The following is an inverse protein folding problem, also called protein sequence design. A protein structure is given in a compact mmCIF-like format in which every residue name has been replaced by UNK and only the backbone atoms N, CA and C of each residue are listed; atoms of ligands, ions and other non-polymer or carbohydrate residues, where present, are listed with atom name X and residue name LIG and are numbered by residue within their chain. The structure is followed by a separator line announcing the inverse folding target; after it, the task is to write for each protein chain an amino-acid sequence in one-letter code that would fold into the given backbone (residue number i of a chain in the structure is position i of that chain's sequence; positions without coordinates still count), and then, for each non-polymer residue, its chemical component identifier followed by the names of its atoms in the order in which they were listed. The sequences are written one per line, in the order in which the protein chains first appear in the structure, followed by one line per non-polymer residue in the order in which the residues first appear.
data_IF_768842209720
#
_entry.id   IF_768842209720
#
_cell.length_a   1.000
_cell.length_b   1.000
_cell.length_c   1.000
_cell.angle_alpha   90.00
_cell.angle_beta   90.00
_cell.angle_gamma   90.00
#
_symmetry.space_group_name_H-M   'P 1'
#
loop_
_entity.id
_entity.type
_entity.pdbx_description
1 polymer ?
#
# COMPACT_ATOMS: atom_id res chain seq x y z
N UNK A 1 -6.89 -18.40 0.36
CA UNK A 1 -5.79 -19.31 1.00
C UNK A 1 -6.68 -19.56 2.79
N UNK A 2 -6.49 -20.86 3.09
CA UNK A 2 -7.34 -21.13 4.35
C UNK A 2 -6.47 -20.99 5.59
N UNK A 3 -7.06 -20.57 6.97
CA UNK A 3 -6.52 -20.55 8.12
C UNK A 3 -6.09 -22.56 8.64
N UNK A 4 -6.09 -23.00 9.75
CA UNK A 4 -6.15 -24.27 10.06
C UNK A 4 -7.88 -24.64 9.81
N UNK A 5 -8.17 -23.50 10.38
CA UNK A 5 -9.85 -24.01 10.78
C UNK A 5 -10.45 -23.93 9.52
N UNK A 6 -9.58 -23.91 8.32
CA UNK A 6 -10.97 -23.71 6.74
C UNK A 6 -11.80 -22.38 6.12
N UNK A 7 -10.62 -20.96 7.50
CA UNK A 7 -11.27 -19.73 7.19
C UNK A 7 -10.54 -18.92 6.10
N UNK A 8 -11.24 -17.91 5.38
CA UNK A 8 -10.40 -17.04 4.46
C UNK A 8 -8.92 -16.58 5.34
N UNK A 9 -7.56 -16.34 5.01
CA UNK A 9 -6.86 -15.53 5.59
C UNK A 9 -7.22 -13.95 5.13
N UNK A 10 -8.09 -13.70 5.90
CA UNK A 10 -8.20 -12.06 6.37
C UNK A 10 -6.78 -10.82 7.06
N UNK A 11 -6.41 -10.39 7.06
CA UNK A 11 -6.14 -9.12 7.79
C UNK A 11 -6.59 -8.17 7.78
N UNK A 12 -6.66 -7.16 9.13
CA UNK A 12 -7.19 -5.60 9.01
C UNK A 12 -6.37 -5.29 10.11
N UNK A 13 -5.71 -4.00 9.54
CA UNK A 13 -5.24 -3.06 10.75
C UNK A 13 -6.31 -1.53 10.24
N UNK A 14 -6.56 -0.63 11.83
CA UNK A 14 -7.02 0.35 11.79
C UNK A 14 -6.21 1.51 12.46
N UNK A 15 -6.23 2.91 11.47
CA UNK A 15 -5.75 3.91 11.94
C UNK A 15 -6.80 4.92 11.97
N UNK A 16 -5.95 5.96 13.16
CA UNK A 16 -7.11 6.84 13.26
C UNK A 16 -5.77 8.61 12.61
N UNK A 17 -6.69 9.91 12.66
CA UNK A 17 -6.03 10.22 13.03
C UNK A 17 -6.72 12.12 13.08
N UNK A 18 -6.26 13.25 13.22
CA UNK A 18 -7.47 14.30 13.84
C UNK A 18 -7.88 14.96 12.25
N UNK A 19 -9.05 15.61 12.32
CA UNK A 19 -9.63 15.92 10.82
C UNK A 19 -8.68 16.92 10.03
N UNK A 20 -7.75 17.46 10.74
CA UNK A 20 -6.78 18.85 10.33
C UNK A 20 -5.57 17.79 10.13
N UNK A 21 -5.28 16.55 10.25
CA UNK A 21 -4.34 15.81 10.07
C UNK A 21 -4.12 15.34 8.56
N UNK A 22 -2.41 16.10 8.11
CA UNK A 22 -2.16 15.79 6.76
C UNK A 22 -1.34 14.37 6.42
N UNK A 23 -2.17 13.48 6.65
CA UNK A 23 -1.46 12.31 6.73
C UNK A 23 -0.36 11.75 5.69
N UNK A 24 0.11 12.90 4.13
CA UNK A 24 0.99 12.58 3.37
C UNK A 24 2.10 13.90 3.76
N UNK A 25 1.99 14.36 4.83
CA UNK A 25 3.04 15.62 5.03
C UNK A 25 3.98 14.58 5.07
N UNK A 26 5.24 15.08 4.29
CA UNK A 26 6.54 14.55 3.80
C UNK A 26 7.06 13.43 3.18
N UNK A 27 5.71 12.90 2.76
CA UNK A 27 5.70 11.83 1.87
C UNK A 27 5.29 12.19 0.05
N UNK A 28 4.60 13.29 0.09
CA UNK A 28 4.49 14.12 -1.28
C UNK A 28 5.66 14.30 -2.13
N UNK A 29 5.75 13.15 -3.30
CA UNK A 29 6.92 12.89 -4.10
C UNK A 29 6.62 12.25 -4.93
N UNK A 30 7.22 12.47 -6.27
CA UNK A 30 6.94 11.24 -7.26
C UNK A 30 7.76 10.13 -7.24
N UNK A 31 8.60 9.78 -5.95
CA UNK A 31 9.40 8.73 -5.27
C UNK A 31 8.17 8.07 -4.52
N UNK A 32 7.35 8.55 -3.52
CA UNK A 32 6.78 7.97 -2.69
C UNK A 32 5.10 7.97 -2.92
N UNK A 33 4.39 8.97 -2.50
CA UNK A 33 2.91 8.72 -2.72
C UNK A 33 2.29 9.02 -3.36
N UNK A 34 3.22 10.01 -4.67
CA UNK A 34 2.39 10.97 -5.21
C UNK A 34 2.55 12.64 -4.91
N UNK A 35 2.60 13.12 -5.91
CA UNK A 35 2.85 14.90 -6.08
C UNK A 35 0.99 15.00 -5.39
N UNK A 36 -0.01 14.34 -6.05
CA UNK A 36 -1.14 15.23 -5.94
C UNK A 36 -2.35 13.70 -5.27
N UNK A 37 -1.42 13.11 -3.78
CA UNK A 37 -2.55 12.13 -3.60
C UNK A 37 -4.22 12.07 -3.24
N UNK A 38 -5.14 11.39 -3.10
CA UNK A 38 -6.32 12.02 -2.39
C UNK A 38 -6.24 12.27 -1.28
N UNK A 39 -7.18 13.14 -0.60
CA UNK A 39 -6.84 14.04 1.07
C UNK A 39 -8.34 13.30 1.63
N UNK A 40 -8.06 13.48 2.61
CA UNK A 40 -9.68 13.38 3.58
C UNK A 40 -10.40 14.27 2.68
N UNK A 41 -10.01 15.65 2.83
CA UNK A 41 -10.89 16.74 2.22
C UNK A 41 -11.61 16.49 0.55
N UNK A 42 -11.12 15.63 0.22
CA UNK A 42 -11.47 15.10 -1.39
C UNK A 42 -12.56 13.93 -0.98
N UNK A 43 -12.27 13.22 -0.03
CA UNK A 43 -13.45 12.15 0.36
C UNK A 43 -14.47 12.41 1.02
N UNK A 44 -14.27 13.71 1.58
CA UNK A 44 -15.72 14.10 2.48
C UNK A 44 -16.34 14.62 1.32
N UNK A 45 -15.52 15.93 0.60
CA UNK A 45 -16.28 16.41 -0.40
C UNK A 45 -17.07 15.81 -1.43
N UNK A 46 -16.64 14.49 -2.22
CA UNK A 46 -17.35 12.94 -2.66
C UNK A 46 -18.99 12.83 -1.74
N UNK A 47 -18.20 12.65 -0.57
CA UNK A 47 -19.40 11.85 0.54
C UNK A 47 -20.77 12.79 0.44
N UNK A 48 -20.16 14.23 0.82
CA UNK A 48 -21.13 15.33 0.52
C UNK A 48 -21.58 15.76 -0.68
N UNK A 49 -21.29 15.49 -1.50
CA UNK A 49 -21.91 15.56 -2.65
C UNK A 49 -22.76 14.69 -3.26
N UNK A 50 -23.03 14.01 -2.61
CA UNK A 50 -23.76 12.56 -2.73
C UNK A 50 -24.64 12.00 -1.84
N UNK A 51 -24.71 13.16 -0.56
CA UNK A 51 -25.21 13.25 0.58
C UNK A 51 -26.33 14.41 0.82
N UNK A 52 -26.09 15.21 -0.47
CA UNK A 52 -26.80 16.48 -0.40
C UNK A 52 -28.24 16.27 -0.02
N UNK A 53 -29.10 17.20 0.69
CA UNK A 53 -29.98 17.31 0.96
C UNK A 53 -30.58 18.41 -0.35
N UNK A 54 -31.27 17.98 -1.47
CA UNK A 54 -31.80 18.45 -2.69
C UNK A 54 -33.35 18.83 -2.26
N UNK A 55 -34.05 18.85 -1.18
CA UNK A 55 -35.62 19.48 -1.09
C UNK A 55 -35.19 19.70 0.49
N UNK A 56 -36.39 20.61 0.14
CA UNK A 56 -36.21 21.66 1.35
C UNK A 56 -37.55 21.18 2.37
N UNK A 57 -37.60 21.43 3.49
CA UNK A 57 -38.68 21.09 4.20
C UNK A 57 -40.30 20.69 3.95
N UNK A 58 -40.39 21.75 2.82
CA UNK A 58 -41.71 21.77 2.29
C UNK A 58 -41.80 20.45 1.10
N UNK A 59 -40.86 19.81 1.01
CA UNK A 59 -41.14 18.47 -0.05
C UNK A 59 -40.35 19.38 -1.52
N UNK A 60 -40.30 20.52 -1.53
CA UNK A 60 -39.39 20.82 -3.10
C UNK A 60 -38.78 21.22 -3.15
N UNK A 61 -38.08 20.99 -4.57
CA UNK A 61 -36.12 20.99 -4.59
C UNK A 61 -35.65 22.17 -4.05
N UNK A 62 -34.82 21.66 -4.06
CA UNK A 62 -33.47 23.06 -2.99
C UNK A 62 -32.80 23.36 -4.45
N UNK A 63 -32.96 24.68 -5.31
CA UNK A 63 -31.46 24.57 -5.86
C UNK A 63 -30.43 25.30 -5.83
N UNK A 64 -29.89 25.90 -4.08
CA UNK A 64 -29.51 26.29 -3.72
C UNK A 64 -28.58 24.82 -2.61
N UNK A 65 -28.93 23.77 -2.92
CA UNK A 65 -28.38 22.30 -1.60
C UNK A 65 -27.17 22.23 -2.10
N UNK A 66 -26.40 22.86 -1.17
CA UNK A 66 -24.64 23.12 -1.09
C UNK A 66 -23.86 21.90 -0.54
N UNK A 67 -23.24 20.87 -0.95
CA UNK A 67 -22.92 20.01 -0.08
C UNK A 67 -22.08 20.70 1.03
N UNK A 68 -21.91 20.35 2.58
CA UNK A 68 -21.01 20.16 3.45
C UNK A 68 -20.11 20.87 3.47
N UNK A 69 -19.01 21.99 3.23
CA UNK A 69 -17.68 22.04 3.56
C UNK A 69 -16.80 20.84 4.31
N UNK A 70 -15.52 20.24 4.06
CA UNK A 70 -15.28 20.04 5.14
C UNK A 70 -14.61 20.46 6.23
N UNK A 71 -14.31 21.84 5.98
CA UNK A 71 -14.62 23.18 7.33
C UNK A 71 -15.57 22.93 8.12
N UNK A 72 -16.98 23.07 7.94
CA UNK A 72 -18.02 22.61 8.60
C UNK A 72 -17.64 21.31 9.01
N UNK A 73 -17.91 20.54 8.25
CA UNK A 73 -17.83 18.67 8.93
C UNK A 73 -16.73 18.59 9.91
N UNK A 74 -15.83 19.01 9.71
CA UNK A 74 -14.60 19.50 10.44
C UNK A 74 -14.92 19.82 12.10
N UNK A 75 -15.87 20.55 12.37
CA UNK A 75 -16.54 21.03 13.54
C UNK A 75 -17.66 19.71 14.52
N UNK A 76 -18.10 18.70 13.30
CA UNK A 76 -18.97 18.08 14.00
C UNK A 76 -18.41 16.53 14.00
N UNK A 77 -17.57 16.36 13.09
CA UNK A 77 -16.25 15.19 13.43
C UNK A 77 -14.97 15.68 13.83
N UNK A 78 -14.44 14.49 14.82
CA UNK A 78 -13.46 14.65 15.50
C UNK A 78 -12.46 13.82 14.77
N UNK A 79 -12.45 12.85 14.33
CA UNK A 79 -11.37 11.52 14.16
C UNK A 79 -12.22 10.97 12.18
N UNK A 80 -10.85 10.84 11.60
CA UNK A 80 -10.53 10.08 10.32
C UNK A 80 -10.49 8.92 10.93
N UNK A 81 -11.11 7.89 10.48
CA UNK A 81 -10.67 6.42 10.65
C UNK A 81 -10.08 5.79 9.37
N UNK A 82 -8.96 5.24 9.50
CA UNK A 82 -8.66 4.26 8.06
C UNK A 82 -8.36 2.73 8.22
N UNK A 83 -9.27 1.78 7.87
CA UNK A 83 -9.59 0.86 8.55
C UNK A 83 -9.22 -0.14 6.86
N UNK A 84 -7.89 -0.28 7.16
CA UNK A 84 -7.07 -1.37 5.94
C UNK A 84 -7.49 -2.91 6.31
N UNK A 85 -7.46 -3.48 4.70
CA UNK A 85 -8.22 -4.65 5.40
C UNK A 85 -6.93 -5.70 4.03
N UNK A 86 -6.88 -6.57 4.22
CA UNK A 86 -6.12 -7.72 3.06
C UNK A 86 -6.51 -9.33 3.22
N UNK A 87 -6.64 -9.45 1.87
CA UNK A 87 -6.79 -10.53 1.44
C UNK A 87 -6.08 -11.75 0.98
N UNK A 88 -5.00 -12.54 1.72
CA UNK A 88 -3.80 -13.33 0.90
C UNK A 88 -4.41 -14.19 -0.13
N UNK A 89 -3.67 -14.30 -1.06
CA UNK A 89 -3.81 -15.04 -2.01
C UNK A 89 -2.85 -16.44 -1.50
N UNK A 90 -3.21 -17.34 -1.96
CA UNK A 90 -3.04 -18.75 -2.11
C UNK A 90 -1.10 -18.87 -1.91
N UNK A 91 -0.76 -19.42 -0.99
CA UNK A 91 0.86 -19.19 -1.35
C UNK A 91 1.31 -20.44 -2.24
N UNK A 92 0.62 -21.06 -2.72
CA UNK A 92 1.15 -22.17 -3.94
C UNK A 92 1.19 -21.34 -5.41
N UNK A 93 -0.01 -20.25 -5.35
CA UNK A 93 0.05 -19.40 -7.22
C UNK A 93 1.43 -18.86 -7.00
N UNK A 94 2.00 -18.45 -5.56
CA UNK A 94 3.76 -17.69 -5.71
C UNK A 94 4.39 -18.61 -5.99
N UNK A 95 4.27 -19.89 -5.14
CA UNK A 95 5.33 -20.70 -5.85
C UNK A 95 5.58 -21.69 -6.92
N UNK A 96 4.30 -21.84 -7.46
CA UNK A 96 4.23 -22.14 -9.24
C UNK A 96 4.99 -20.69 -9.83
N UNK A 97 4.67 -19.93 -9.63
CA UNK A 97 4.98 -19.05 -10.64
C UNK A 97 6.87 -18.70 -10.13
N UNK A 98 7.27 -18.74 -9.12
CA UNK A 98 8.63 -18.51 -8.70
C UNK A 98 9.22 -19.81 -9.50
N UNK A 99 8.82 -21.30 -9.60
CA UNK A 99 9.32 -22.49 -10.17
C UNK A 99 9.77 -21.93 -11.42
N UNK A 100 8.28 -21.58 -12.26
CA UNK A 100 8.47 -21.20 -13.55
C UNK A 100 9.95 -20.12 -14.07
N UNK A 101 9.27 -19.30 -13.43
CA UNK A 101 10.80 -18.18 -13.45
C UNK A 101 12.09 -18.72 -13.27
N UNK A 102 12.39 -19.41 -12.11
CA UNK A 102 13.44 -20.34 -11.98
C UNK A 102 13.59 -21.70 -13.07
N UNK A 103 12.97 -22.36 -13.49
CA UNK A 103 13.36 -22.79 -14.67
C UNK A 103 13.46 -22.42 -16.33
N UNK A 104 13.62 -20.94 -15.86
CA UNK A 104 13.77 -19.90 -17.00
C UNK A 104 12.82 -19.67 -17.95
N UNK A 105 11.37 -19.44 -17.75
CA UNK A 105 10.34 -19.65 -18.35
C UNK A 105 9.86 -18.03 -18.62
N UNK A 106 9.66 -17.68 -19.61
CA UNK A 106 9.71 -15.99 -19.99
C UNK A 106 8.24 -16.00 -19.72
N UNK A 107 7.23 -16.75 -19.86
CA UNK A 107 5.85 -16.80 -20.31
C UNK A 107 5.24 -16.12 -18.83
N UNK A 108 4.04 -15.51 -18.51
CA UNK A 108 3.41 -15.64 -17.42
C UNK A 108 2.72 -16.84 -16.73
N UNK A 109 2.53 -16.90 -15.67
CA UNK A 109 2.03 -17.91 -15.24
C UNK A 109 -0.08 -17.14 -15.07
N UNK A 110 -0.53 -18.10 -15.69
CA UNK A 110 -1.53 -17.50 -16.39
C UNK A 110 -2.94 -17.76 -14.90
N UNK A 111 -2.41 -18.66 -13.85
CA UNK A 111 -2.78 -18.72 -12.95
C UNK A 111 -2.43 -17.43 -11.81
N UNK A 112 -1.95 -17.16 -11.56
CA UNK A 112 -1.59 -15.83 -10.84
C UNK A 112 -2.33 -14.37 -11.34
N UNK A 113 -2.47 -14.59 -13.00
CA UNK A 113 -2.99 -13.05 -12.87
C UNK A 113 -4.92 -13.30 -12.52
N UNK A 114 -5.41 -14.68 -12.70
CA UNK A 114 -6.42 -14.89 -12.39
C UNK A 114 -6.54 -14.97 -10.91
N UNK A 115 -5.93 -15.56 -10.42
CA UNK A 115 -6.12 -15.77 -8.48
C UNK A 115 -5.62 -14.36 -8.47
N UNK A 116 -4.79 -13.66 -8.76
CA UNK A 116 -4.82 -11.89 -7.54
C UNK A 116 -6.11 -11.20 -8.50
N UNK A 117 -6.99 -11.19 -9.52
CA UNK A 117 -7.83 -10.63 -9.83
C UNK A 117 -9.07 -11.03 -8.91
N UNK A 118 -9.49 -12.46 -9.03
CA UNK A 118 -10.58 -12.77 -8.11
C UNK A 118 -10.34 -12.54 -6.80
N UNK A 119 -9.23 -12.49 -6.03
CA UNK A 119 -8.88 -11.89 -4.72
C UNK A 119 -9.20 -10.38 -4.49
N UNK A 120 -8.57 -9.66 -5.63
CA UNK A 120 -8.88 -8.38 -5.55
C UNK A 120 -10.27 -8.15 -5.64
N UNK A 121 -11.26 -8.93 -6.50
CA UNK A 121 -12.79 -8.68 -6.48
C UNK A 121 -13.56 -9.19 -5.16
N UNK A 122 -13.25 -9.75 -4.31
CA UNK A 122 -13.34 -10.71 -3.27
C UNK A 122 -13.45 -9.69 -2.39
N UNK A 123 -12.00 -8.87 -2.15
CA UNK A 123 -12.23 -7.55 -1.26
C UNK A 123 -12.70 -6.37 -1.74
N UNK A 124 -12.69 -5.94 -2.54
CA UNK A 124 -13.59 -4.99 -3.28
C UNK A 124 -15.17 -5.13 -2.76
N UNK A 125 -16.12 -6.54 -3.10
CA UNK A 125 -17.09 -6.26 -1.99
C UNK A 125 -16.89 -6.72 -1.28
N UNK A 126 -16.43 -7.05 -0.49
CA UNK A 126 -16.25 -7.25 1.17
C UNK A 126 -16.12 -5.71 1.52
N UNK A 127 -15.48 -5.03 1.52
CA UNK A 127 -15.23 -3.79 1.39
C UNK A 127 -16.52 -2.74 1.50
N UNK A 128 -17.13 -2.98 0.13
CA UNK A 128 -18.45 -2.41 -0.02
C UNK A 128 -19.43 -2.80 1.21
N UNK A 129 -19.35 -3.75 1.36
CA UNK A 129 -20.74 -4.64 2.29
C UNK A 129 -20.26 -3.81 3.32
N UNK A 130 -18.95 -4.11 4.20
CA UNK A 130 -18.72 -3.83 5.65
C UNK A 130 -18.83 -2.00 5.80
N UNK A 131 -18.65 -1.49 4.35
CA UNK A 131 -18.55 0.16 4.74
C UNK A 131 -20.43 0.26 4.89
N UNK A 132 -20.94 -0.44 4.12
CA UNK A 132 -22.91 -0.59 4.20
C UNK A 132 -22.98 -0.52 5.76
N UNK A 133 -22.65 -2.06 6.63
CA UNK A 133 -22.88 -2.05 7.60
C UNK A 133 -22.79 -0.92 8.95
N UNK A 134 -21.26 -0.54 8.39
CA UNK A 134 -20.87 0.17 9.33
C UNK A 134 -21.64 1.84 8.91
N UNK A 135 -22.47 2.05 8.11
CA UNK A 135 -23.10 3.29 8.16
C UNK A 135 -24.14 3.25 9.79
N UNK A 136 -24.22 4.93 9.83
CA UNK A 136 -24.75 5.16 10.88
C UNK A 136 -24.76 6.39 10.80
N UNK A 137 -26.47 7.28 11.57
CA UNK A 137 -26.74 9.03 11.62
C UNK A 137 -25.33 9.50 11.80
N UNK A 138 -24.43 9.02 12.84
CA UNK A 138 -22.99 9.65 13.47
C UNK A 138 -21.82 9.23 12.58
N UNK A 139 -21.65 8.71 11.32
CA UNK A 139 -21.16 8.20 10.75
C UNK A 139 -20.72 8.88 9.07
N UNK A 140 -19.90 9.00 8.97
CA UNK A 140 -19.80 8.80 7.05
C UNK A 140 -18.93 7.73 6.97
N UNK A 141 -19.07 7.09 6.02
CA UNK A 141 -18.23 6.10 5.68
C UNK A 141 -18.29 5.62 4.19
N UNK A 142 -16.83 5.97 3.86
CA UNK A 142 -16.48 5.80 1.76
C UNK A 142 -15.41 4.29 2.11
N UNK A 143 -16.18 3.56 1.68
CA UNK A 143 -15.08 2.36 1.18
C UNK A 143 -14.37 2.68 0.06
N UNK A 144 -12.43 2.48 -0.30
CA UNK A 144 -12.16 3.11 -0.79
C UNK A 144 -11.63 1.79 -2.31
N UNK A 145 -12.89 1.49 -2.85
CA UNK A 145 -12.31 0.49 -3.94
C UNK A 145 -11.74 1.50 -5.36
N UNK A 146 -11.47 0.42 -6.14
CA UNK A 146 -10.79 1.50 -7.15
C UNK A 146 -11.51 2.34 -7.93
N UNK A 147 -13.16 1.70 -8.16
CA UNK A 147 -14.10 2.65 -8.75
C UNK A 147 -14.12 3.72 -7.73
N UNK A 148 -14.32 3.43 -6.83
CA UNK A 148 -14.50 4.89 -5.91
C UNK A 148 -13.92 5.65 -5.76
N UNK A 149 -12.44 5.29 -5.40
CA UNK A 149 -11.14 6.37 -5.60
C UNK A 149 -11.13 7.38 -7.35
N UNK A 150 -11.57 6.55 -8.36
CA UNK A 150 -11.54 6.64 -9.67
C UNK A 150 -12.79 8.12 -9.89
N UNK A 151 -13.96 7.61 -9.25
CA UNK A 151 -15.10 8.44 -9.03
C UNK A 151 -15.18 9.80 -8.27
N UNK A 152 -14.20 9.47 -7.31
CA UNK A 152 -13.38 10.69 -6.26
C UNK A 152 -12.54 11.66 -6.73
N UNK A 153 -11.74 11.18 -7.23
CA UNK A 153 -10.68 12.29 -8.45
C UNK A 153 -11.37 12.88 -9.54
N UNK A 154 -12.17 12.34 -10.38
CA UNK A 154 -12.67 12.90 -11.41
C UNK A 154 -14.32 13.82 -11.30
N UNK A 155 -14.52 13.94 -9.98
CA UNK A 155 -15.23 15.00 -9.65
C UNK A 155 -14.69 16.17 -8.81
N UNK A 156 -13.84 15.63 -7.90
CA UNK A 156 -13.11 16.57 -6.84
C UNK A 156 -11.78 17.34 -7.29
N UNK A 157 -11.01 17.17 -8.38
CA UNK A 157 -9.58 16.88 -8.87
C UNK A 157 -9.83 17.86 -10.29
N UNK A 158 -8.79 18.59 -10.45
CA UNK A 158 -8.94 19.42 -11.88
C UNK A 158 -8.41 18.28 -12.65
N UNK A 159 -9.02 18.75 -14.16
CA UNK A 159 -8.54 17.74 -15.32
C UNK A 159 -6.27 18.04 -15.70
N UNK A 160 -5.87 19.47 -15.25
CA UNK A 160 -4.57 19.55 -15.19
C UNK A 160 -3.76 18.20 -14.42
N UNK A 161 -4.41 18.24 -13.23
CA UNK A 161 -3.67 17.18 -12.02
C UNK A 161 -3.77 16.01 -12.36
N UNK A 162 -4.89 15.54 -13.30
CA UNK A 162 -5.48 13.67 -13.83
C UNK A 162 -4.15 13.09 -14.45
N UNK A 163 -4.10 11.98 -14.30
CA UNK A 163 -2.68 11.21 -14.76
C UNK A 163 -1.42 12.03 -14.48
N UNK A 164 -1.55 12.71 -13.32
CA UNK A 164 0.14 13.07 -12.74
C UNK A 164 0.26 12.96 -11.73
N UNK A 165 -0.01 11.37 -11.59
CA UNK A 165 0.63 10.91 -10.30
C UNK A 165 1.19 10.10 -10.45
N UNK A 166 2.51 10.47 -9.37
CA UNK A 166 4.16 9.99 -9.69
C UNK A 166 4.11 9.14 -8.02
N UNK A 167 4.32 7.90 -8.26
CA UNK A 167 4.12 7.06 -6.87
C UNK A 167 4.43 5.63 -7.79
N UNK A 168 5.06 5.21 -6.76
CA UNK A 168 5.78 3.35 -7.54
C UNK A 168 4.51 2.48 -7.91
N UNK A 169 3.40 3.07 -7.68
CA UNK A 169 2.12 2.41 -8.44
C UNK A 169 0.96 3.27 -9.18
N UNK A 170 1.11 4.38 -9.20
CA UNK A 170 0.07 5.71 -10.38
C UNK A 170 -1.08 5.49 -9.92
N UNK A 171 -1.48 4.45 -8.01
CA UNK A 171 -2.61 5.10 -7.79
C UNK A 171 -3.15 6.51 -7.10
N UNK A 172 -4.23 7.07 -7.10
CA UNK A 172 -4.79 8.36 -6.92
C UNK A 172 -4.84 7.96 -5.32
N UNK A 173 -5.88 6.73 -4.85
CA UNK A 173 -5.53 6.06 -3.44
C UNK A 173 -4.58 5.13 -3.16
N UNK A 174 -3.14 5.86 -3.02
CA UNK A 174 -1.79 4.97 -2.96
C UNK A 174 -1.85 4.00 -1.82
N UNK A 175 -2.73 2.97 -2.53
CA UNK A 175 -3.33 1.89 -1.45
C UNK A 175 -1.66 0.72 -0.94
N UNK A 176 -0.91 0.81 -1.36
CA UNK A 176 0.24 0.76 -0.79
C UNK A 176 1.01 1.35 0.58
N UNK A 177 0.78 2.71 0.12
CA UNK A 177 0.95 3.36 1.22
C UNK A 177 0.49 3.22 2.56
N UNK A 178 -0.71 3.25 1.70
CA UNK A 178 -2.21 3.19 3.06
C UNK A 178 -1.91 1.65 3.85
N UNK A 179 -1.62 0.67 3.33
CA UNK A 179 -1.56 -0.27 4.29
C UNK A 179 -0.55 -0.40 5.14
N UNK A 180 0.74 0.47 4.48
CA UNK A 180 2.17 0.09 5.27
C UNK A 180 1.88 1.53 6.03
N UNK A 181 0.80 2.50 6.26
CA UNK A 181 0.49 3.52 7.32
C UNK A 181 -0.18 3.34 8.41
N UNK A 182 -0.88 2.28 7.74
CA UNK A 182 -2.03 1.61 8.76
C UNK A 182 -1.47 0.33 10.01
N UNK A 183 0.01 0.04 9.67
CA UNK A 183 0.63 -0.90 10.37
C UNK A 183 0.17 -2.25 9.68
N UNK A 184 -0.72 -2.43 8.61
CA UNK A 184 -1.12 -3.70 7.98
C UNK A 184 0.26 -4.69 7.66
N UNK A 185 1.15 -3.83 6.82
CA UNK A 185 1.99 -4.36 6.20
C UNK A 185 3.04 -3.43 6.44
N UNK A 186 4.38 -4.19 5.71
CA UNK A 186 5.61 -3.10 5.28
C UNK A 186 6.01 -3.03 4.02
N UNK A 187 6.91 -2.21 3.37
CA UNK A 187 7.59 -2.57 2.04
C UNK A 187 8.61 -3.15 1.76
N UNK A 188 8.57 -3.93 1.12
CA UNK A 188 9.94 -4.74 0.50
C UNK A 188 10.69 -3.59 0.19
N UNK A 189 11.95 -4.24 -0.20
CA UNK A 189 13.11 -3.55 -1.32
C UNK A 189 12.35 -3.38 -2.69
N UNK A 190 11.81 -4.63 -3.24
CA UNK A 190 10.57 -4.53 -4.14
C UNK A 190 9.53 -3.13 -4.24
N UNK A 191 9.20 -2.63 -3.12
CA UNK A 191 8.43 -1.82 -2.64
C UNK A 191 7.05 -2.18 -3.03
N UNK A 192 6.48 -3.34 -2.78
CA UNK A 192 5.54 -3.88 -2.77
C UNK A 192 5.44 -4.51 -1.06
N UNK A 193 3.95 -3.96 -0.87
CA UNK A 193 3.95 -4.06 0.73
C UNK A 193 3.82 -5.93 0.76
N UNK A 194 4.00 -6.43 1.90
CA UNK A 194 3.71 -7.55 2.30
C UNK A 194 3.65 -8.10 3.98
N UNK A 195 2.93 -9.10 4.59
CA UNK A 195 3.27 -9.01 5.74
C UNK A 195 4.12 -10.58 6.26
N UNK A 196 4.86 -10.38 7.57
CA UNK A 196 4.97 -11.52 7.50
C UNK A 196 4.72 -11.36 9.09
N UNK A 197 4.32 -12.89 9.27
CA UNK A 197 3.85 -13.52 10.75
C UNK A 197 4.27 -15.11 11.26
N UNK A 198 4.01 -15.04 12.37
CA UNK A 198 4.53 -16.27 12.95
C UNK A 198 2.98 -17.33 12.97
N UNK A 199 3.02 -18.52 12.63
CA UNK A 199 1.80 -19.17 12.60
C UNK A 199 1.74 -19.98 14.04
N UNK A 200 0.82 -20.38 14.13
CA UNK A 200 0.18 -20.88 15.92
C UNK A 200 1.44 -21.74 15.47
N UNK A 201 2.00 -22.71 14.90
CA UNK A 201 3.47 -23.64 14.88
C UNK A 201 4.52 -23.38 15.05
N UNK A 202 4.53 -22.15 14.98
CA UNK A 202 5.88 -21.35 15.26
C UNK A 202 6.46 -21.32 13.63
N UNK A 203 5.56 -21.69 12.88
CA UNK A 203 6.54 -21.32 11.25
C UNK A 203 6.13 -20.14 11.09
N UNK A 204 7.51 -19.25 9.88
CA UNK A 204 7.00 -18.41 9.45
C UNK A 204 6.72 -18.42 8.15
N UNK A 205 5.70 -17.36 8.22
CA UNK A 205 4.46 -16.88 6.99
C UNK A 205 4.47 -15.77 6.43
N UNK A 206 4.98 -15.96 5.35
CA UNK A 206 4.66 -14.58 4.27
C UNK A 206 3.71 -14.56 3.97
N UNK A 207 2.63 -13.44 3.81
CA UNK A 207 1.42 -12.88 3.15
C UNK A 207 1.43 -12.23 2.12
N UNK A 208 0.92 -12.38 1.37
CA UNK A 208 0.96 -11.48 -0.43
C UNK A 208 -0.83 -11.54 -0.38
N UNK A 209 -1.00 -10.18 -0.74
CA UNK A 209 -2.35 -10.24 -0.80
C UNK A 209 -2.97 -9.24 -2.07
N UNK A 210 -4.39 -9.04 -1.79
CA UNK A 210 -4.80 -7.72 -2.29
C UNK A 210 -5.47 -7.31 -1.19
N UNK A 211 -5.68 -5.89 -0.78
CA UNK A 211 -5.73 -4.86 0.01
C UNK A 211 -6.65 -3.79 -0.74
N UNK A 212 -7.71 -3.07 0.28
CA UNK A 212 -8.33 -1.99 0.09
C UNK A 212 -8.57 -1.39 1.60
N UNK A 213 -9.15 -0.05 1.43
CA UNK A 213 -9.58 0.61 3.05
C UNK A 213 -11.17 0.93 2.85
N UNK A 214 -11.29 1.38 4.21
CA UNK A 214 -12.71 2.08 4.01
C UNK A 214 -12.33 3.27 5.10
N UNK A 215 -12.62 4.76 4.73
CA UNK A 215 -12.45 5.99 5.42
C UNK A 215 -13.61 6.53 5.88
N UNK A 216 -13.45 6.45 7.48
CA UNK A 216 -14.94 6.83 8.14
C UNK A 216 -14.44 8.19 8.85
N UNK A 217 -15.34 8.90 8.76
CA UNK A 217 -15.61 10.26 9.68
C UNK A 217 -16.31 10.11 10.77
N UNK A 218 -16.05 10.53 11.91
CA UNK A 218 -17.00 10.14 13.36
C UNK A 218 -16.79 11.19 14.29
N UNK A 219 -17.67 11.49 15.32
CA UNK A 219 -17.25 11.94 16.56
C UNK A 219 -16.28 11.82 17.57
N UNK A 220 -16.14 10.69 17.20
CA UNK A 220 -14.78 10.44 18.60
C UNK A 220 -13.85 11.45 18.75
N UNK A 221 -12.56 11.08 19.47
CA UNK A 221 -11.41 11.75 19.18
C UNK A 221 -10.50 10.86 18.89
N UNK A 222 -9.56 11.03 18.39
CA UNK A 222 -8.12 10.32 18.07
C UNK A 222 -7.56 9.64 19.47
N UNK A 223 -7.38 8.84 19.02
CA UNK A 223 -6.93 7.90 19.89
C UNK A 223 -5.53 7.37 19.44
N UNK A 224 -4.49 7.40 21.32
CA UNK A 224 -3.19 7.15 20.32
C UNK A 224 -3.27 5.57 20.89
N UNK A 225 -2.14 4.62 20.71
CA UNK A 225 -1.84 3.33 20.54
C UNK A 225 -1.92 2.92 21.79
N UNK A 226 -3.02 2.18 22.46
CA UNK A 226 -3.56 1.68 23.75
C UNK A 226 -2.86 -0.34 23.69
N UNK A 227 -2.31 -0.04 22.56
CA UNK A 227 -2.78 -1.95 22.18
C UNK A 227 -3.68 -2.66 21.78
N UNK A 228 -4.99 -1.87 21.57
CA UNK A 228 -5.93 -2.19 20.92
C UNK A 228 -5.46 -2.63 19.20
N UNK A 229 -4.84 -2.32 19.12
CA UNK A 229 -4.43 -2.50 17.20
C UNK A 229 -5.27 -1.33 16.67
N UNK A 230 -5.37 -0.38 17.23
CA UNK A 230 -5.34 1.14 16.48
C UNK A 230 -4.18 1.93 16.36
N UNK A 231 -3.70 2.15 15.47
CA UNK A 231 -2.01 3.14 15.38
C UNK A 231 -2.90 4.39 15.38
N UNK A 232 -2.03 5.36 15.65
CA UNK A 232 -2.44 6.99 15.72
C UNK A 232 -1.67 7.12 14.48
N UNK A 233 -1.84 8.23 13.47
CA UNK A 233 -1.36 8.68 12.64
C UNK A 233 -1.34 9.75 12.68
N UNK A 234 0.24 10.12 13.54
CA UNK A 234 0.53 11.44 13.68
C UNK A 234 2.09 11.73 13.09
N UNK A 235 2.62 13.24 12.84
CA UNK A 235 3.78 13.43 12.56
C UNK A 235 4.97 12.42 12.65
N UNK A 236 5.32 12.04 14.47
CA UNK A 236 6.05 11.12 14.21
C UNK A 236 6.07 9.65 14.02
N UNK A 237 5.20 9.16 14.10
CA UNK A 237 4.37 7.90 13.11
C UNK A 237 4.90 8.23 11.99
N UNK A 238 4.62 8.79 11.16
CA UNK A 238 4.87 9.16 9.64
C UNK A 238 6.05 9.26 9.37
N UNK A 239 7.37 9.91 10.13
CA UNK A 239 8.12 9.89 9.93
C UNK A 239 9.35 9.01 9.75
N UNK A 240 8.56 8.07 11.44
CA UNK A 240 9.01 6.61 11.69
C UNK A 240 8.87 5.41 10.13
N UNK A 241 7.55 5.57 10.17
CA UNK A 241 7.19 4.64 9.19
C UNK A 241 8.22 5.12 7.62
N UNK A 242 8.42 6.32 7.19
CA UNK A 242 9.55 6.73 5.96
C UNK A 242 10.46 5.94 6.45
N UNK A 243 11.27 6.09 7.86
CA UNK A 243 12.53 5.38 7.99
C UNK A 243 12.40 4.34 7.57
N UNK A 244 11.29 3.36 8.12
CA UNK A 244 11.10 1.95 8.19
C UNK A 244 10.92 1.66 7.05
N UNK A 245 10.68 2.25 5.84
CA UNK A 245 10.21 2.26 4.22
C UNK A 245 11.53 2.62 3.46
N UNK A 246 12.43 3.14 4.11
CA UNK A 246 14.03 3.86 3.36
C UNK A 246 14.89 2.92 3.58
N UNK A 247 15.22 1.84 2.58
CA UNK A 247 16.64 1.42 2.55
C UNK A 247 17.45 1.80 2.03
N UNK A 248 17.26 2.97 2.12
CA UNK A 248 19.30 3.82 2.18
C UNK A 248 19.26 3.95 3.88
N UNK A 249 18.48 3.88 4.94
CA UNK A 249 18.90 3.76 6.28
C UNK A 249 18.97 2.91 6.46
N UNK A 250 20.40 2.75 6.82
CA UNK A 250 21.21 0.96 7.58
C UNK A 250 21.16 1.59 9.20
N UNK A 251 20.56 2.11 10.02
CA UNK A 251 20.56 2.10 11.06
C UNK A 251 19.59 0.81 11.96
N UNK A 252 20.55 -0.18 12.66
CA UNK A 252 20.38 -1.36 12.94
C UNK A 252 18.69 -1.27 13.56
N UNK A 253 18.08 -0.22 14.61
CA UNK A 253 16.99 -0.03 14.63
C UNK A 253 16.00 -0.29 13.75
N UNK A 254 16.29 0.74 12.57
CA UNK A 254 15.41 0.63 11.50
C UNK A 254 15.70 -0.52 10.99
N UNK A 255 16.19 -1.15 10.61
CA UNK A 255 16.62 -2.30 10.11
C UNK A 255 15.66 -3.84 10.63
N UNK A 256 16.10 -3.76 11.73
CA UNK A 256 15.04 -4.93 12.96
C UNK A 256 13.51 -4.48 12.19
N UNK A 257 13.22 -3.70 12.37
CA UNK A 257 11.56 -3.28 12.15
C UNK A 257 11.00 -3.60 10.90
N UNK A 258 12.00 -3.79 9.45
CA UNK A 258 11.22 -4.65 8.76
C UNK A 258 11.39 -5.73 8.42
N UNK A 259 10.57 -6.04 7.42
CA UNK A 259 10.13 -7.31 7.28
C UNK A 259 11.07 -7.62 6.20
N UNK A 260 11.57 -7.58 5.42
CA UNK A 260 12.49 -7.52 4.15
C UNK A 260 13.94 -7.73 5.03
N UNK A 261 14.69 -8.74 4.57
CA UNK A 261 15.95 -8.94 5.25
C UNK A 261 16.90 -8.52 4.33
N UNK A 262 17.09 -7.05 3.38
CA UNK A 262 17.74 -6.50 2.37
C UNK A 262 18.74 -6.52 3.11
N UNK A 263 18.96 -4.99 4.08
CA UNK A 263 19.78 -4.72 4.68
C UNK A 263 20.69 -5.25 5.82
N UNK A 264 20.71 -6.66 6.11
CA UNK A 264 20.65 -7.65 6.68
C UNK A 264 22.18 -8.14 6.21
N UNK A 265 23.22 -8.17 6.51
CA UNK A 265 24.68 -8.57 5.66
C UNK A 265 24.83 -9.88 6.10
N UNK A 266 25.73 -10.67 5.29
CA UNK A 266 26.47 -12.12 5.83
C UNK A 266 27.97 -11.29 6.07
N UNK A 267 28.63 -12.57 6.77
CA UNK A 267 30.06 -11.98 7.00
C UNK A 267 30.58 -11.36 5.75
N UNK A 268 30.73 -11.67 4.26
CA UNK A 268 31.29 -10.96 3.20
C UNK A 268 30.54 -9.88 2.65
N UNK A 269 29.62 -9.34 3.92
CA UNK A 269 29.25 -7.75 3.18
C UNK A 269 27.93 -8.02 2.00
N UNK A 270 27.80 -9.04 1.83
CA UNK A 270 26.83 -9.20 0.72
C UNK A 270 25.22 -9.18 1.52
N UNK A 271 23.87 -8.88 0.91
CA UNK A 271 22.90 -9.16 1.37
C UNK A 271 22.30 -10.39 1.60
N UNK A 272 21.67 -10.52 3.02
CA UNK A 272 21.24 -12.12 3.35
C UNK A 272 20.03 -12.31 2.41
N UNK A 273 18.85 -11.14 1.81
CA UNK A 273 18.08 -11.68 0.56
C UNK A 273 18.38 -9.99 -0.11
N UNK A 274 18.22 -10.86 -1.17
CA UNK A 274 18.26 -9.71 -2.78
C UNK A 274 17.42 -9.96 -3.79
N UNK A 275 16.81 -11.75 -3.90
CA UNK A 275 16.31 -12.21 -5.00
C UNK A 275 15.17 -11.63 -5.72
N UNK A 276 14.55 -10.54 -5.66
CA UNK A 276 13.61 -10.15 -6.44
C UNK A 276 14.30 -8.95 -7.47
N UNK A 277 15.31 -8.60 -6.66
CA UNK A 277 15.97 -7.67 -7.55
C UNK A 277 17.05 -8.21 -8.74
N UNK A 278 17.27 -9.79 -8.31
CA UNK A 278 18.41 -10.17 -9.52
C UNK A 278 17.02 -11.02 -10.59
N UNK A 279 16.14 -11.09 -9.83
CA UNK A 279 15.15 -11.72 -11.10
C UNK A 279 13.77 -10.33 -11.91
N UNK A 280 14.73 -9.32 -12.02
CA UNK A 280 13.82 -8.14 -12.38
C UNK A 280 14.28 -8.14 -13.79
N UNK A 281 13.32 -8.39 -14.75
CA UNK A 281 13.68 -8.53 -16.07
C UNK A 281 14.24 -6.73 -16.87
N UNK A 282 13.06 -6.21 -16.32
CA UNK A 282 13.47 -4.87 -16.94
C UNK A 282 14.79 -3.86 -16.28
N UNK A 283 15.57 -4.44 -15.35
CA UNK A 283 16.04 -3.93 -14.61
C UNK A 283 15.39 -2.72 -13.77
N UNK A 284 14.46 -2.27 -13.94
CA UNK A 284 13.83 -1.57 -13.05
C UNK A 284 13.78 -1.37 -11.56
N UNK A 285 13.78 -2.36 -11.23
CA UNK A 285 14.77 -2.88 -8.97
C UNK A 285 15.85 -2.61 -9.09
N UNK A 286 16.71 -2.90 -10.28
CA UNK A 286 18.30 -2.83 -9.70
C UNK A 286 18.46 -1.43 -10.11
N UNK A 287 17.95 -0.58 -10.95
CA UNK A 287 17.90 0.24 -11.08
C UNK A 287 17.36 1.85 -9.93
N UNK A 288 16.44 0.65 -9.03
CA UNK A 288 15.82 1.17 -8.04
C UNK A 288 15.84 0.98 -6.73
N UNK A 289 16.75 0.30 -6.42
CA UNK A 289 17.22 -0.46 -4.84
C UNK A 289 18.79 0.29 -4.50
N UNK A 290 18.76 1.04 -3.62
CA UNK A 290 20.38 0.76 -3.01
C UNK A 290 21.10 -0.22 -3.00
N UNK A 291 22.40 0.11 -2.41
CA UNK A 291 23.09 -1.53 -2.04
C UNK A 291 22.37 -1.75 -0.77
N UNK A 292 23.20 -2.77 -0.87
CA UNK A 292 22.56 -3.45 1.08
C UNK A 292 23.11 -2.05 1.86
N UNK A 293 24.19 -1.82 1.82
CA UNK A 293 24.70 -0.68 3.10
C UNK A 293 24.14 0.67 2.82
N UNK A 294 22.87 0.91 1.77
CA UNK A 294 22.42 1.60 1.87
C UNK A 294 22.49 2.94 0.98
N UNK A 295 23.70 2.27 0.11
CA UNK A 295 24.12 3.76 -1.06
C UNK A 295 23.84 3.19 -2.55
N UNK A 296 23.25 4.75 -3.12
CA UNK A 296 23.48 4.28 -4.41
C UNK A 296 24.48 3.95 -5.18
N UNK A 297 24.50 3.20 -6.23
CA UNK A 297 25.61 2.90 -7.48
C UNK A 297 25.65 4.08 -8.16
N UNK A 298 27.01 4.49 -8.33
CA UNK A 298 27.76 5.77 -9.11
C UNK A 298 26.57 6.02 -10.46
N UNK A 299 26.27 4.70 -10.56
CA UNK A 299 25.86 4.84 -12.21
C UNK A 299 23.90 5.52 -12.19
N UNK A 300 23.85 5.38 -10.93
CA UNK A 300 22.25 5.49 -10.28
C UNK A 300 22.16 7.43 -9.97
N UNK A 301 23.71 7.23 -9.17
CA UNK A 301 23.74 8.72 -8.92
C UNK A 301 23.48 9.80 -10.19
N UNK A 302 24.22 9.65 -10.97
CA UNK A 302 24.28 10.44 -12.37
C UNK A 302 23.16 10.37 -13.04
N UNK A 303 21.82 9.84 -12.73
CA UNK A 303 20.48 10.47 -13.41
C UNK A 303 19.69 11.11 -12.41
N UNK A 304 20.04 12.30 -12.41
CA UNK A 304 19.77 13.39 -11.57
C UNK A 304 18.27 13.22 -11.63
N UNK A 305 17.65 13.32 -12.55
CA UNK A 305 16.48 13.14 -13.11
C UNK A 305 15.41 12.45 -12.92
N UNK A 306 15.76 11.47 -12.41
CA UNK A 306 15.27 10.15 -11.23
C UNK A 306 15.44 10.10 -9.77
N UNK A 307 16.03 11.54 -9.34
CA UNK A 307 15.81 12.07 -7.97
C UNK A 307 15.03 13.24 -7.32
N UNK A 308 14.17 13.25 -7.02
CA UNK A 308 13.33 13.94 -6.15
C UNK A 308 13.89 14.34 -4.68
N UNK A 309 14.77 15.53 -4.58
CA UNK A 309 15.53 15.86 -3.62
C UNK A 309 16.66 14.81 -3.62
N UNK A 310 16.87 13.79 -2.53
CA UNK A 310 17.48 12.54 -1.90
C UNK A 310 16.74 11.22 -2.05
N UNK A 311 15.61 11.38 -2.60
CA UNK A 311 14.57 9.90 -2.90
C UNK A 311 14.63 9.71 -4.47
N UNK A 312 15.08 8.78 -4.79
CA UNK A 312 15.25 7.56 -5.95
C UNK A 312 13.71 7.33 -6.56
N UNK A 313 13.12 8.07 -7.49
CA UNK A 313 11.79 7.38 -8.35
C UNK A 313 12.75 6.36 -9.08
N UNK A 314 10.99 5.09 -8.14
CA UNK A 314 11.39 3.84 -8.93
C UNK A 314 11.30 3.81 -10.42
N UNK A 315 11.89 3.12 -11.07
CA UNK A 315 12.12 2.98 -12.67
C UNK A 315 10.84 2.71 -13.29
N UNK A 316 9.45 3.11 -12.62
CA UNK A 316 8.41 2.93 -13.65
C UNK A 316 8.53 3.07 -15.23
N UNK A 317 9.03 3.60 -15.85
CA UNK A 317 9.23 3.68 -17.05
C UNK A 317 9.66 1.91 -17.54
N UNK A 318 10.70 1.40 -16.81
CA UNK A 318 11.35 0.34 -17.36
C UNK A 318 10.71 -0.93 -17.18
N UNK A 319 10.05 -0.59 -15.74
CA UNK A 319 8.97 -1.83 -15.84
C UNK A 319 7.69 -1.82 -16.36
N UNK A 320 6.94 -0.55 -16.60
CA UNK A 320 6.16 -0.60 -17.86
C UNK A 320 5.87 -1.01 -19.00
N UNK A 321 7.27 -0.63 -19.22
CA UNK A 321 7.43 -0.57 -20.61
C UNK A 321 7.78 -2.36 -21.19
N UNK A 322 8.40 -3.05 -20.36
CA UNK A 322 8.61 -4.35 -20.75
C UNK A 322 7.15 -5.29 -20.80
N UNK A 323 6.28 -4.88 -19.50
CA UNK A 323 5.35 -5.20 -19.24
C UNK A 323 4.39 -4.87 -20.35
N UNK A 324 3.91 -3.98 -20.81
CA UNK A 324 3.36 -3.36 -21.83
C UNK A 324 3.94 -4.18 -23.31
N UNK A 325 4.85 -3.97 -23.73
CA UNK A 325 5.61 -4.95 -24.63
C UNK A 325 5.05 -6.64 -24.75
N UNK A 326 5.14 -7.02 -23.73
CA UNK A 326 4.93 -8.52 -22.97
C UNK A 326 3.26 -8.47 -23.61
N UNK A 327 2.65 -7.55 -22.68
CA UNK A 327 1.44 -7.84 -23.02
C UNK A 327 0.41 -7.92 -24.11
N UNK A 328 1.43 -7.11 -25.22
CA UNK A 328 1.29 -6.80 -26.98
C UNK A 328 1.23 -8.53 -27.79
N UNK A 329 1.69 -9.51 -26.99
CA UNK A 329 1.93 -10.27 -27.71
C UNK A 329 1.20 -11.65 -26.72
N UNK A 330 0.87 -11.22 -25.38
CA UNK A 330 0.71 -12.23 -24.26
C UNK A 330 -0.23 -11.11 -24.03
N UNK A 331 -1.84 -11.59 -23.86
CA UNK A 331 -3.00 -10.95 -23.54
C UNK A 331 -3.08 -11.24 -22.07
N UNK A 332 -2.81 -12.03 -21.33
CA UNK A 332 -2.55 -12.08 -19.77
C UNK A 332 -1.61 -11.98 -19.18
N UNK A 333 -0.16 -11.55 -19.81
CA UNK A 333 0.98 -11.05 -19.00
C UNK A 333 0.62 -10.01 -17.68
N UNK A 334 1.26 -9.88 -16.69
CA UNK A 334 1.48 -9.18 -15.64
C UNK A 334 2.61 -9.06 -14.86
N UNK A 335 3.50 -9.46 -15.52
CA UNK A 335 5.11 -9.61 -14.90
C UNK A 335 5.04 -10.50 -13.78
N UNK A 336 5.08 -9.39 -12.51
CA UNK A 336 5.14 -9.73 -11.16
C UNK A 336 6.22 -10.71 -10.44
N UNK A 337 7.32 -11.06 -11.81
CA UNK A 337 8.44 -12.06 -10.73
C UNK A 337 9.22 -11.64 -9.67
N UNK A 338 9.15 -10.29 -9.01
CA UNK A 338 9.63 -9.67 -8.23
C UNK A 338 8.80 -9.97 -7.19
N UNK A 339 7.77 -10.04 -7.17
CA UNK A 339 6.59 -10.14 -6.21
C UNK A 339 6.29 -12.18 -5.50
N UNK A 340 6.27 -12.62 -6.67
CA UNK A 340 5.89 -14.12 -6.57
C UNK A 340 7.78 -14.31 -6.19
N UNK A 341 8.95 -14.65 -6.51
CA UNK A 341 10.34 -14.49 -5.89
C UNK A 341 9.92 -14.38 -4.14
N UNK A 342 10.04 -12.84 -4.20
CA UNK A 342 9.97 -12.55 -2.39
C UNK A 342 8.88 -13.21 -1.91
N UNK A 343 7.71 -13.38 -2.42
CA UNK A 343 6.61 -14.15 -2.07
C UNK A 343 7.12 -15.84 -1.55
N UNK A 344 7.74 -16.62 -2.23
CA UNK A 344 7.82 -17.53 -1.99
C UNK A 344 9.35 -18.05 -2.30
N UNK A 345 10.29 -17.24 -2.32
CA UNK A 345 12.01 -17.43 -1.77
C UNK A 345 12.47 -16.34 -1.07
N UNK A 346 11.85 -15.46 -0.91
CA UNK A 346 12.48 -14.30 -0.11
C UNK A 346 12.91 -14.78 1.18
N UNK A 347 13.69 -14.72 1.99
CA UNK A 347 14.15 -14.96 3.45
C UNK A 347 13.20 -14.09 4.40
N UNK A 348 12.42 -15.03 5.36
CA UNK A 348 12.17 -14.52 6.25
C UNK A 348 12.88 -14.48 7.52
N UNK A 349 13.21 -13.84 8.63
CA UNK A 349 13.96 -13.48 9.94
C UNK A 349 13.16 -14.94 10.91
N UNK A 350 14.16 -15.43 12.17
CA UNK A 350 13.38 -16.06 13.52
C UNK A 350 12.65 -14.64 14.16
N UNK A 351 11.65 -14.86 15.01
CA UNK A 351 12.03 -14.11 16.56
C UNK A 351 13.23 -14.06 17.10
N UNK A 352 14.02 -14.88 17.37
CA UNK A 352 15.66 -14.95 17.80
C UNK A 352 16.62 -14.31 17.10
N UNK A 353 16.24 -14.34 15.72
CA UNK A 353 17.03 -13.55 14.90
C UNK A 353 16.76 -11.95 14.93
N UNK A 354 15.74 -11.33 14.99
CA UNK A 354 14.83 -9.94 15.27
C UNK A 354 15.39 -9.74 16.92
N UNK A 355 15.38 -10.97 17.89
CA UNK A 355 16.09 -10.39 18.87
C UNK A 355 16.98 -10.02 19.32
N UNK A 356 18.35 -11.29 18.32
CA UNK A 356 19.49 -10.70 18.58
C UNK A 356 20.13 -9.55 17.57
N UNK A 357 19.16 -9.14 16.51
CA UNK A 357 19.45 -7.65 16.24
C UNK A 357 19.20 -6.51 16.85
N UNK A 358 18.40 -6.55 17.91
CA UNK A 358 17.24 -5.73 18.82
C UNK A 358 18.18 -5.69 19.83
N UNK A 359 18.69 -6.56 20.49
CA UNK A 359 19.52 -6.77 21.96
C UNK A 359 20.79 -6.30 21.66
#
# INVERSE_FOLDING_TARGET
MTSNEGEPVVRVAVANCSMDMDIWKGLRTPANVGVHPLTPADIWMHYAAMHVKNTRPDGMPDPLAMPESFEDASKRFQRIMIISGMLAVNPQVFRDYAKKIEDGDADPLDHYRRATNDVATIIDSALSKVALQMMSPDRAVIPMTKKNADAIISRTRPEYTKGRYHGPCNDHWPKNSIVVMTGLMRFGINRIPFRDEVTEEGNRQRLFGRYGSIVVFDKERPVKDDGKGITLLDYDNLEWLKKVNDYTIVDPDIISERYCTYNLLKPDGASICGKCIGMCPSNALPNSSPLPDGVFPDKILRQKHRFWKETLDFDYANCSRDRTQKAEIFEDYVCARCEAICASRGIQKSPEQIEVING
#
